data_IF_086892299503
#
_entry.id   IF_086892299503
#
_cell.length_a   1.000
_cell.length_b   1.000
_cell.length_c   1.000
_cell.angle_alpha   90.00
_cell.angle_beta   90.00
_cell.angle_gamma   90.00
#
_symmetry.space_group_name_H-M   'P 1'
#
loop_
_entity.id
_entity.type
_entity.pdbx_description
1 polymer ?
#
# COMPACT_ATOMS: atom_id res chain seq x y z
N UNK A 1 -11.53 -19.36 8.04
CA UNK A 1 -9.80 -18.95 8.04
C UNK A 1 -9.94 -17.19 7.75
N UNK A 2 -9.32 -16.52 8.41
CA UNK A 2 -8.66 -15.29 8.18
C UNK A 2 -7.86 -14.95 7.14
N UNK A 3 -8.70 -13.70 6.41
CA UNK A 3 -7.96 -13.81 5.19
C UNK A 3 -6.91 -12.43 5.17
N UNK A 4 -6.10 -12.32 4.17
CA UNK A 4 -5.25 -10.68 4.42
C UNK A 4 -5.88 -9.53 4.85
N UNK A 5 -7.27 -9.50 4.18
CA UNK A 5 -8.15 -8.09 4.51
C UNK A 5 -8.75 -8.14 6.03
N UNK A 6 -9.06 -9.38 6.43
CA UNK A 6 -9.28 -9.37 7.91
C UNK A 6 -8.16 -8.80 8.26
N UNK A 7 -7.12 -9.19 8.01
CA UNK A 7 -5.40 -9.59 9.02
C UNK A 7 -5.26 -7.77 9.61
N UNK A 8 -5.47 -7.07 8.10
CA UNK A 8 -5.21 -5.15 7.67
C UNK A 8 -6.33 -4.69 8.89
N UNK A 9 -7.65 -4.90 8.87
CA UNK A 9 -8.37 -4.66 9.23
C UNK A 9 -8.46 -4.90 10.75
N UNK A 10 -7.72 -5.63 11.26
CA UNK A 10 -7.32 -5.88 12.66
C UNK A 10 -7.05 -4.52 13.03
N UNK A 11 -6.02 -4.33 12.26
CA UNK A 11 -4.95 -3.28 12.71
C UNK A 11 -5.11 -1.94 12.02
N UNK A 12 -7.04 -1.72 12.16
CA UNK A 12 -7.45 -0.54 11.62
C UNK A 12 -6.93 0.28 10.05
N UNK A 13 -6.52 -1.06 9.21
CA UNK A 13 -6.18 -0.69 7.96
C UNK A 13 -7.12 -1.71 7.00
N UNK A 14 -7.83 -0.28 5.94
CA UNK A 14 -8.67 -1.08 5.05
C UNK A 14 -8.33 -1.14 3.50
N UNK A 15 -8.54 -2.50 3.27
CA UNK A 15 -7.84 -2.61 2.39
C UNK A 15 -8.32 -3.80 1.36
N UNK A 16 -8.69 -4.30 0.22
CA UNK A 16 -9.22 -5.17 -0.84
C UNK A 16 -8.38 -5.94 -1.69
N UNK A 17 -8.79 -6.89 -1.73
CA UNK A 17 -7.90 -7.93 -3.10
C UNK A 17 -8.68 -7.25 -4.58
N UNK A 18 -7.34 -7.39 -5.47
CA UNK A 18 -8.43 -7.63 -6.77
C UNK A 18 -7.37 -9.02 -7.27
N UNK A 19 -7.72 -9.06 -8.77
CA UNK A 19 -7.68 -10.32 -9.40
C UNK A 19 -6.19 -10.07 -9.30
N UNK A 20 -5.59 -9.38 -10.29
CA UNK A 20 -4.04 -9.35 -10.14
C UNK A 20 -3.39 -8.27 -10.92
N UNK A 21 -2.11 -8.05 -10.64
CA UNK A 21 -1.04 -7.02 -11.13
C UNK A 21 -0.68 -7.54 -12.56
N UNK A 22 -0.79 -7.09 -13.80
CA UNK A 22 0.13 -7.57 -15.01
C UNK A 22 0.90 -6.35 -15.71
N UNK A 23 2.35 -6.74 -16.40
CA UNK A 23 3.10 -6.49 -17.21
C UNK A 23 2.74 -5.63 -18.54
N UNK A 24 2.68 -4.63 -18.66
CA UNK A 24 2.51 -4.47 -20.62
C UNK A 24 3.78 -3.78 -20.95
N UNK A 25 3.99 -3.65 -22.29
CA UNK A 25 4.93 -2.38 -22.72
C UNK A 25 4.03 -1.71 -23.64
N UNK A 26 4.49 -0.21 -23.14
CA UNK A 26 4.08 0.62 -23.46
C UNK A 26 4.21 1.17 -24.94
N UNK A 27 4.03 2.17 -25.58
CA UNK A 27 4.30 2.62 -27.26
C UNK A 27 6.08 2.84 -26.89
N UNK A 28 6.38 3.36 -25.96
CA UNK A 28 8.01 3.44 -26.06
C UNK A 28 8.83 2.46 -25.59
N UNK A 29 8.49 1.20 -25.75
CA UNK A 29 9.25 -0.22 -25.28
C UNK A 29 9.05 -0.33 -24.00
N UNK A 30 8.78 0.64 -22.79
CA UNK A 30 8.67 0.41 -21.71
C UNK A 30 8.05 -0.27 -20.52
N UNK A 31 8.79 -1.88 -20.02
CA UNK A 31 7.84 -2.17 -19.58
C UNK A 31 6.87 -1.38 -17.85
N UNK A 32 5.41 -1.40 -18.15
CA UNK A 32 4.91 -0.58 -17.08
C UNK A 32 4.22 -2.00 -16.25
N UNK A 33 3.62 -1.68 -15.22
CA UNK A 33 2.12 -2.53 -14.39
C UNK A 33 1.25 -1.72 -14.26
N UNK A 34 -0.05 -2.50 -14.36
CA UNK A 34 -1.42 -1.87 -14.42
C UNK A 34 -1.84 -3.26 -13.24
N UNK A 35 -2.63 -2.59 -12.84
CA UNK A 35 -3.98 -3.61 -12.02
C UNK A 35 -4.99 -3.89 -13.05
N UNK A 36 -5.34 -4.97 -12.58
CA UNK A 36 -6.77 -5.93 -13.37
C UNK A 36 -7.72 -6.28 -11.95
N UNK A 37 -9.12 -5.96 -12.70
CA UNK A 37 -10.03 -6.44 -11.83
C UNK A 37 -10.40 -5.21 -10.85
N UNK A 38 -10.00 -4.22 -10.45
CA UNK A 38 -9.95 -3.43 -9.31
C UNK A 38 -11.39 -2.63 -9.39
N UNK A 39 -11.71 -2.73 -7.94
CA UNK A 39 -12.91 -2.59 -7.79
C UNK A 39 -12.97 -0.96 -7.35
N UNK A 40 -14.49 -0.51 -7.24
CA UNK A 40 -14.36 0.82 -6.99
C UNK A 40 -14.06 1.14 -5.53
N UNK A 41 -12.79 1.18 -5.96
CA UNK A 41 -12.30 1.32 -4.00
C UNK A 41 -12.99 2.48 -3.19
N UNK A 42 -13.25 3.71 -4.15
CA UNK A 42 -13.40 4.94 -3.02
C UNK A 42 -14.76 4.39 -2.41
N UNK A 43 -15.84 3.33 -2.64
CA UNK A 43 -17.11 2.64 -2.19
C UNK A 43 -16.38 1.63 -0.35
N UNK A 44 -15.04 1.35 -0.99
CA UNK A 44 -14.55 0.42 0.35
C UNK A 44 -14.57 1.42 1.68
N UNK A 45 -14.90 0.28 2.40
CA UNK A 45 -14.43 1.16 4.00
C UNK A 45 -14.36 0.26 5.07
N UNK A 46 -14.68 -0.07 6.44
CA UNK A 46 -14.64 -0.73 7.44
C UNK A 46 -15.43 -1.86 7.10
N UNK A 47 -16.77 -1.66 6.94
CA UNK A 47 -18.25 -2.55 7.49
C UNK A 47 -18.06 -3.43 6.11
N UNK A 48 -17.53 -3.03 5.12
CA UNK A 48 -17.76 -4.01 3.51
C UNK A 48 -15.96 -4.57 2.96
N UNK A 49 -15.19 -3.99 3.19
CA UNK A 49 -13.73 -4.30 3.00
C UNK A 49 -13.81 -6.04 2.76
N UNK A 50 -14.09 -6.57 3.97
CA UNK A 50 -13.88 -7.74 3.86
C UNK A 50 -14.76 -8.87 2.81
N UNK A 51 -15.86 -7.91 2.17
CA UNK A 51 -16.51 -8.59 0.91
C UNK A 51 -15.12 -8.56 -0.41
N UNK A 52 -14.21 -8.16 -0.53
CA UNK A 52 -13.14 -7.97 -1.11
C UNK A 52 -12.18 -8.34 -0.93
N UNK A 53 -12.22 -10.07 -0.47
CA UNK A 53 -10.94 -10.55 -0.27
C UNK A 53 -10.42 -11.65 -1.65
N UNK A 54 -11.09 -12.10 -2.74
CA UNK A 54 -10.70 -12.53 -3.47
C UNK A 54 -10.10 -11.90 -4.71
N UNK A 55 -8.74 -12.04 -5.12
CA UNK A 55 -8.12 -12.23 -5.99
C UNK A 55 -6.11 -12.19 -5.29
N UNK A 56 -5.26 -12.03 -6.37
CA UNK A 56 -3.98 -12.35 -5.82
C UNK A 56 -3.39 -11.22 -5.96
N UNK A 57 -4.10 -10.30 -5.73
CA UNK A 57 -3.52 -9.00 -5.17
C UNK A 57 -4.10 -8.09 -4.09
N UNK A 58 -3.36 -7.31 -3.47
CA UNK A 58 -4.04 -6.28 -2.64
C UNK A 58 -3.45 -5.38 -2.36
N UNK A 59 -4.71 -4.28 -2.28
CA UNK A 59 -4.41 -2.69 -2.44
C UNK A 59 -4.83 -1.93 -1.06
N UNK A 60 -4.12 -1.08 -0.94
CA UNK A 60 -4.14 -0.51 0.44
C UNK A 60 -4.85 0.63 0.59
N UNK A 61 -5.95 1.12 1.55
CA UNK A 61 -6.61 2.78 1.17
C UNK A 61 -6.07 3.03 2.40
N UNK A 62 -5.30 4.43 1.50
CA UNK A 62 -4.66 5.41 2.49
C UNK A 62 -5.20 6.49 2.86
N UNK A 63 -4.89 6.91 3.91
CA UNK A 63 -5.19 8.37 4.22
C UNK A 63 -6.21 8.64 5.22
N UNK A 64 -7.15 8.75 5.63
CA UNK A 64 -8.55 8.94 6.88
C UNK A 64 -8.82 7.79 7.29
N UNK A 65 -9.48 7.06 6.17
CA UNK A 65 -9.96 5.56 6.34
C UNK A 65 -9.19 4.45 7.04
N UNK A 66 -7.90 4.77 6.89
CA UNK A 66 -7.45 3.88 7.21
C UNK A 66 -6.12 4.66 8.28
N UNK A 67 -6.17 5.60 8.82
CA UNK A 67 -5.59 6.56 9.59
C UNK A 67 -3.77 6.25 8.97
N UNK A 68 -3.74 6.09 7.32
CA UNK A 68 -2.34 5.42 7.10
C UNK A 68 -1.99 6.79 6.40
N UNK A 69 -0.58 7.23 6.22
CA UNK A 69 0.36 7.52 5.68
C UNK A 69 1.23 6.96 5.07
N UNK A 70 1.37 6.75 3.86
CA UNK A 70 2.39 5.17 3.17
C UNK A 70 3.36 7.01 2.29
N UNK A 71 4.75 6.79 2.60
CA UNK A 71 5.46 7.40 1.98
C UNK A 71 6.83 5.82 0.85
N UNK A 72 6.87 6.21 -0.27
CA UNK A 72 7.46 5.48 -0.94
C UNK A 72 8.78 6.16 -1.49
N UNK A 73 9.74 5.36 -1.40
CA UNK A 73 11.14 5.95 -1.56
C UNK A 73 10.92 5.24 -3.06
N UNK A 74 11.96 6.02 -4.19
CA UNK A 74 12.10 5.10 -5.50
C UNK A 74 13.79 4.99 -5.79
N UNK A 75 14.51 5.33 -4.31
CA UNK A 75 15.97 4.95 -4.63
C UNK A 75 16.10 4.43 -3.24
N UNK A 76 17.64 4.28 -2.67
CA UNK A 76 18.03 3.73 -1.10
C UNK A 76 18.36 5.00 -0.50
N UNK A 77 18.82 5.70 -1.23
CA UNK A 77 19.78 7.17 -1.12
C UNK A 77 19.02 7.83 -0.53
N UNK A 78 17.91 8.89 -1.01
CA UNK A 78 16.86 9.11 -0.19
C UNK A 78 16.10 8.71 0.60
N UNK A 79 16.03 7.44 0.97
CA UNK A 79 15.62 7.02 2.21
C UNK A 79 16.65 7.27 3.07
N UNK A 80 18.04 7.07 3.35
CA UNK A 80 18.85 7.11 4.00
C UNK A 80 19.16 8.28 4.53
N UNK A 81 19.54 9.48 3.43
CA UNK A 81 19.35 10.54 3.78
C UNK A 81 18.31 11.31 4.47
N UNK A 82 16.78 11.00 4.54
CA UNK A 82 15.97 11.28 5.23
C UNK A 82 15.98 10.66 6.63
N UNK A 83 15.72 9.03 6.63
CA UNK A 83 16.21 8.53 7.97
C UNK A 83 17.60 8.79 8.92
N UNK A 84 18.36 9.71 8.04
CA UNK A 84 19.52 10.43 8.99
C UNK A 84 19.05 11.50 9.82
N UNK A 85 18.37 12.17 9.24
CA UNK A 85 17.88 13.92 9.17
C UNK A 85 16.22 13.57 10.38
N UNK A 86 15.91 12.11 10.34
CA UNK A 86 14.51 12.04 10.85
C UNK A 86 14.47 10.46 11.30
N UNK A 87 15.44 10.10 12.24
CA UNK A 87 15.75 8.77 12.90
C UNK A 87 14.73 7.80 13.30
N UNK A 88 13.18 8.92 13.82
CA UNK A 88 12.38 7.93 14.64
C UNK A 88 11.60 7.43 13.07
N UNK A 89 11.36 7.87 11.99
CA UNK A 89 10.97 7.19 10.82
C UNK A 89 11.52 5.74 10.38
N UNK A 90 12.27 5.79 11.33
CA UNK A 90 12.82 3.87 11.44
C UNK A 90 12.04 3.24 11.92
N UNK A 91 11.58 3.52 13.10
CA UNK A 91 10.59 2.95 14.09
C UNK A 91 8.96 2.72 13.33
N UNK A 92 8.62 3.41 12.28
CA UNK A 92 7.72 2.52 11.58
C UNK A 92 8.17 1.46 10.40
N UNK A 93 6.85 1.05 10.26
CA UNK A 93 6.44 -0.44 9.39
C UNK A 93 7.54 -0.04 7.84
N UNK A 94 8.28 -0.46 7.56
CA UNK A 94 9.00 -0.23 6.62
C UNK A 94 9.26 -1.35 5.52
N UNK A 95 8.95 -1.32 4.09
CA UNK A 95 9.52 -2.48 3.17
C UNK A 95 10.14 -2.26 2.17
N UNK A 96 11.38 -3.17 2.15
CA UNK A 96 12.51 -2.67 1.31
C UNK A 96 11.78 -3.58 -0.17
N UNK A 97 11.48 -2.87 -1.51
CA UNK A 97 11.77 -3.32 -2.51
C UNK A 97 12.88 -3.30 -3.63
N UNK A 98 12.39 -3.35 -4.82
CA UNK A 98 13.48 -3.78 -5.76
C UNK A 98 14.41 -1.99 -6.02
N UNK A 99 13.73 -0.98 -6.27
CA UNK A 99 13.72 0.20 -6.14
C UNK A 99 14.44 0.86 -4.68
N UNK A 100 13.19 0.78 -3.89
CA UNK A 100 13.80 1.46 -3.04
C UNK A 100 13.19 1.02 -1.54
N UNK A 101 12.40 1.80 -0.89
CA UNK A 101 11.71 1.65 0.38
C UNK A 101 10.10 2.26 0.66
N UNK A 102 9.54 1.52 1.46
CA UNK A 102 8.07 1.68 1.35
C UNK A 102 8.02 2.01 2.89
N UNK A 103 7.53 2.95 3.41
CA UNK A 103 7.09 2.97 5.01
C UNK A 103 5.31 3.70 5.41
N UNK A 104 5.25 3.10 6.40
CA UNK A 104 3.51 3.46 6.74
C UNK A 104 3.91 3.73 8.04
N UNK A 105 2.59 5.37 8.28
CA UNK A 105 2.69 5.18 10.04
C UNK A 105 0.83 5.62 9.82
N UNK A 106 0.92 6.14 11.32
CA UNK A 106 -0.38 6.24 11.37
C UNK A 106 -0.88 7.88 11.18
N UNK A 107 -1.72 8.88 10.58
CA UNK A 107 -1.74 9.93 10.25
C UNK A 107 -2.32 10.57 11.60
N UNK A 108 -1.34 11.66 11.88
CA UNK A 108 -1.39 12.15 13.31
C UNK A 108 -2.90 13.57 12.94
N UNK A 109 -3.69 13.20 14.30
CA UNK A 109 -4.73 14.12 13.30
C UNK A 109 -4.46 14.97 14.51
N UNK A 110 -4.00 16.59 13.84
CA UNK A 110 -3.66 17.46 14.00
C UNK A 110 -5.08 18.26 14.80
#
# INVERSE_FOLDING_TARGET
MTTTIDNYLKEDIVSFAFKKIETYTNDRGEIKKRPVGMPNWKSINKDNCSNYSNGSAVGIITGKISNLTIIDFDNKNTYKLLTEKHPDLKTYKTIQTKKGFIFGFDMMLI
#
